data_IF_866367135793
#
_entry.id   IF_866367135793
#
_cell.length_a   1.000
_cell.length_b   1.000
_cell.length_c   1.000
_cell.angle_alpha   90.00
_cell.angle_beta   90.00
_cell.angle_gamma   90.00
#
_symmetry.space_group_name_H-M   'P 1'
#
loop_
_entity.id
_entity.type
_entity.pdbx_description
1 polymer ?
#
# COMPACT_ATOMS: atom_id res chain seq x y z
N UNK A 1 8.40 56.64 19.25
CA UNK A 1 8.34 55.50 17.44
C UNK A 1 8.95 54.56 17.52
N UNK A 2 10.44 54.74 17.78
CA UNK A 2 11.27 53.21 17.69
C UNK A 2 11.09 52.32 18.52
N UNK A 3 10.46 52.43 19.76
CA UNK A 3 9.95 51.43 21.09
C UNK A 3 8.80 50.60 20.56
N UNK A 4 7.93 51.12 19.92
CA UNK A 4 6.65 50.28 19.82
C UNK A 4 7.06 49.38 18.37
N UNK A 5 7.89 50.32 17.32
CA UNK A 5 8.10 49.11 16.42
C UNK A 5 8.65 47.79 16.74
N UNK A 6 10.18 48.18 18.24
CA UNK A 6 10.66 47.50 18.43
C UNK A 6 9.53 46.00 18.93
N UNK A 7 8.65 46.26 19.47
CA UNK A 7 7.50 45.41 19.92
C UNK A 7 6.91 44.36 19.69
N UNK A 8 6.51 45.12 18.47
CA UNK A 8 5.83 44.41 17.38
C UNK A 8 6.54 43.50 16.75
N UNK A 9 7.97 43.99 16.33
CA UNK A 9 8.87 43.13 15.76
C UNK A 9 8.99 41.49 16.55
N UNK A 10 9.01 41.73 18.27
CA UNK A 10 9.61 40.80 19.10
C UNK A 10 8.07 39.95 18.61
N UNK A 11 6.81 40.54 18.98
CA UNK A 11 5.87 39.96 18.69
C UNK A 11 5.72 38.98 17.34
N UNK A 12 6.03 39.47 16.17
CA UNK A 12 5.67 38.89 15.26
C UNK A 12 6.79 37.32 15.12
N UNK A 13 7.72 37.95 15.11
CA UNK A 13 8.99 36.90 15.78
C UNK A 13 7.86 35.45 16.51
N UNK A 14 7.49 35.96 17.90
CA UNK A 14 7.24 35.23 18.82
C UNK A 14 5.88 34.40 18.03
N UNK A 15 5.15 34.81 17.37
CA UNK A 15 3.63 34.51 16.53
C UNK A 15 4.35 33.74 15.71
N UNK A 16 5.13 33.69 14.95
CA UNK A 16 5.88 32.53 13.99
C UNK A 16 6.54 31.22 14.49
N UNK A 17 6.88 31.06 15.17
CA UNK A 17 7.49 30.05 15.76
C UNK A 17 6.25 28.87 16.61
N UNK A 18 5.10 29.39 16.79
CA UNK A 18 4.49 28.79 16.86
C UNK A 18 3.62 27.78 15.71
N UNK A 19 4.03 28.30 14.36
CA UNK A 19 2.92 27.79 13.29
C UNK A 19 3.27 26.48 12.80
N UNK A 20 4.87 26.15 13.48
CA UNK A 20 5.61 24.75 12.83
C UNK A 20 5.40 23.20 13.71
N UNK A 21 4.36 23.40 14.32
CA UNK A 21 4.37 22.26 14.79
C UNK A 21 2.96 21.39 14.94
N UNK A 22 2.65 21.21 13.36
CA UNK A 22 1.42 19.74 12.92
C UNK A 22 2.24 18.62 12.85
N UNK A 23 3.03 18.26 14.10
CA UNK A 23 3.52 17.09 13.70
C UNK A 23 2.60 16.16 13.40
N UNK A 24 2.27 15.20 12.49
CA UNK A 24 1.90 14.52 12.33
C UNK A 24 1.93 13.35 13.24
N UNK A 25 0.70 13.29 13.73
CA UNK A 25 0.68 11.57 14.90
C UNK A 25 0.35 10.63 13.82
N UNK A 26 1.37 10.12 13.34
CA UNK A 26 1.17 8.89 12.62
C UNK A 26 0.49 7.74 13.77
N UNK A 27 -0.68 7.50 14.26
CA UNK A 27 -1.33 6.38 14.70
C UNK A 27 -1.23 5.25 14.53
N UNK A 28 -0.03 4.83 15.28
CA UNK A 28 0.36 3.31 14.59
C UNK A 28 -0.42 2.22 15.90
N UNK A 29 -1.95 1.77 14.71
CA UNK A 29 -2.26 1.24 15.92
C UNK A 29 -1.54 -0.09 16.31
N UNK A 30 -1.96 -0.36 17.48
CA UNK A 30 -1.55 -1.20 18.55
C UNK A 30 -1.64 -2.87 18.34
N UNK A 31 -2.40 -3.37 17.75
CA UNK A 31 -2.62 -4.41 16.98
C UNK A 31 -3.30 -4.33 15.99
N UNK A 32 -1.78 -4.85 14.69
CA UNK A 32 -2.22 -4.96 13.23
C UNK A 32 -3.18 -6.52 13.28
N UNK A 33 -4.32 -6.33 12.19
CA UNK A 33 -5.00 -8.04 12.09
C UNK A 33 -4.10 -8.54 11.15
N UNK A 34 -3.93 -9.93 11.50
CA UNK A 34 -2.84 -10.86 10.54
C UNK A 34 -3.67 -10.98 8.93
N UNK A 35 -4.67 -10.58 8.62
CA UNK A 35 -5.39 -10.91 7.83
C UNK A 35 -4.85 -9.45 6.43
N UNK A 36 -4.13 -8.34 7.19
CA UNK A 36 -3.57 -7.57 6.08
C UNK A 36 -2.20 -7.74 6.13
N UNK A 37 -1.62 -7.57 4.99
CA UNK A 37 -0.27 -8.22 5.02
C UNK A 37 -0.22 -6.64 4.26
N UNK A 38 1.27 -6.70 5.14
CA UNK A 38 1.88 -5.48 4.13
C UNK A 38 3.64 -6.39 3.63
N UNK A 39 3.66 -5.81 2.45
CA UNK A 39 4.81 -6.45 1.47
C UNK A 39 6.00 -5.22 1.13
N UNK A 40 7.71 -5.59 1.50
CA UNK A 40 8.36 -4.41 1.24
C UNK A 40 8.07 -3.95 -0.43
N UNK A 41 8.26 -3.25 -1.57
CA UNK A 41 8.70 -3.01 -2.85
C UNK A 41 9.48 -3.03 -3.01
N UNK A 42 10.34 -4.35 -3.78
CA UNK A 42 11.14 -4.67 -4.90
C UNK A 42 10.67 -4.99 -6.31
N UNK A 43 11.51 -4.20 -7.37
CA UNK A 43 11.03 -4.50 -8.42
C UNK A 43 12.02 -5.80 -9.33
N UNK A 44 12.72 -6.44 -8.23
CA UNK A 44 12.67 -7.69 -8.54
C UNK A 44 12.60 -9.00 -7.83
N UNK A 45 11.43 -8.50 -7.16
CA UNK A 45 10.18 -9.49 -6.38
C UNK A 45 9.17 -9.99 -7.09
N UNK A 46 8.49 -11.53 -6.46
CA UNK A 46 7.57 -12.12 -6.83
C UNK A 46 6.98 -12.07 -6.09
N UNK A 47 5.72 -11.13 -5.43
CA UNK A 47 4.71 -11.56 -4.13
C UNK A 47 3.71 -12.72 -4.68
N UNK A 48 3.78 -13.43 -3.57
CA UNK A 48 2.77 -14.75 -3.38
C UNK A 48 1.39 -14.14 -2.92
N UNK A 49 0.41 -14.70 -3.39
CA UNK A 49 -0.66 -14.04 -2.89
C UNK A 49 -1.19 -15.30 -2.82
N UNK A 50 -2.43 -15.87 -1.49
CA UNK A 50 -3.07 -16.77 -1.23
C UNK A 50 -4.41 -15.97 -0.87
N UNK A 51 -5.24 -16.58 -1.90
CA UNK A 51 -6.65 -16.26 -2.32
C UNK A 51 -7.51 -17.36 -1.46
N UNK A 52 -8.67 -17.36 -1.50
CA UNK A 52 -9.64 -18.18 -1.10
C UNK A 52 -10.75 -17.93 -2.05
N UNK A 53 -11.60 -19.00 -2.06
CA UNK A 53 -12.25 -19.33 -3.43
C UNK A 53 -13.79 -18.51 -2.21
N UNK A 54 -14.08 -17.72 -2.50
CA UNK A 54 -15.67 -17.48 -1.67
C UNK A 54 -15.19 -16.07 -1.15
N UNK A 55 -13.96 -15.76 -0.81
CA UNK A 55 -13.56 -14.35 -0.10
C UNK A 55 -13.12 -13.35 -1.45
N UNK A 56 -13.02 -12.34 -1.09
CA UNK A 56 -12.50 -11.32 -1.50
C UNK A 56 -11.02 -10.28 -0.92
N UNK A 57 -10.24 -10.05 -1.69
CA UNK A 57 -9.10 -9.32 -1.31
C UNK A 57 -8.79 -8.34 -2.06
N UNK A 58 -8.40 -7.34 -1.31
CA UNK A 58 -7.66 -6.01 -2.43
C UNK A 58 -6.32 -5.90 -1.89
N UNK A 59 -5.75 -5.17 -3.21
CA UNK A 59 -4.65 -4.53 -3.24
C UNK A 59 -4.44 -2.74 -3.17
N UNK A 60 -4.08 -2.70 -2.15
CA UNK A 60 -3.50 -1.26 -2.43
C UNK A 60 -2.06 -0.59 -2.78
N UNK A 61 -1.95 0.03 -3.88
CA UNK A 61 -0.67 0.81 -4.56
C UNK A 61 -0.53 2.08 -3.42
N UNK A 62 0.91 2.52 -3.62
CA UNK A 62 0.59 3.94 -3.45
C UNK A 62 -0.28 5.19 -3.67
N UNK A 63 -0.78 5.80 -3.41
CA UNK A 63 -1.55 6.91 -3.23
C UNK A 63 -1.23 7.68 -4.36
N UNK A 64 -0.30 7.65 -5.28
CA UNK A 64 -0.10 8.55 -6.10
C UNK A 64 0.51 7.49 -7.23
N UNK A 65 -0.23 6.35 -7.49
CA UNK A 65 0.03 5.18 -8.40
C UNK A 65 -2.05 5.26 -8.77
N UNK A 66 -1.48 4.83 -10.41
CA UNK A 66 -2.74 4.91 -11.00
C UNK A 66 -2.25 3.39 -11.55
N UNK A 67 -3.12 2.33 -11.51
CA UNK A 67 -3.72 0.94 -12.44
C UNK A 67 -3.51 1.57 -13.73
N UNK A 68 -2.64 0.78 -14.72
CA UNK A 68 -2.72 0.78 -16.27
C UNK A 68 -2.95 0.03 -16.80
N UNK A 69 -2.71 -1.16 -16.59
CA UNK A 69 -3.06 -2.47 -17.00
C UNK A 69 -3.22 -3.56 -15.73
N UNK A 70 -3.51 -5.01 -16.25
CA UNK A 70 -3.94 -6.09 -15.09
C UNK A 70 -3.38 -7.24 -16.26
N UNK A 71 -2.78 -8.29 -16.56
CA UNK A 71 -2.88 -9.69 -17.05
C UNK A 71 -2.69 -10.64 -16.35
N UNK A 72 -3.15 -11.39 -16.62
CA UNK A 72 -3.37 -12.80 -15.82
C UNK A 72 -3.13 -14.07 -17.19
N UNK A 73 -2.17 -15.09 -16.62
CA UNK A 73 -1.96 -16.10 -17.14
C UNK A 73 -2.88 -17.04 -17.19
N UNK A 74 -3.70 -17.51 -16.28
CA UNK A 74 -5.17 -18.01 -16.41
C UNK A 74 -6.47 -17.06 -15.95
N UNK A 75 -7.63 -15.97 -17.31
CA UNK A 75 -8.45 -15.50 -16.36
C UNK A 75 -9.50 -15.63 -16.50
N UNK A 76 -9.91 -17.51 -16.63
CA UNK A 76 -11.06 -17.74 -16.07
C UNK A 76 -11.40 -17.94 -14.62
N UNK A 77 -10.34 -18.03 -13.66
CA UNK A 77 -10.19 -18.19 -12.51
C UNK A 77 -10.62 -17.21 -11.54
N UNK A 78 -10.47 -15.96 -12.19
CA UNK A 78 -10.18 -15.18 -11.26
C UNK A 78 -10.89 -14.01 -11.94
N UNK A 79 -11.48 -13.34 -10.67
CA UNK A 79 -12.58 -11.90 -11.17
C UNK A 79 -11.97 -10.32 -10.37
N UNK A 80 -11.91 -9.51 -11.48
CA UNK A 80 -11.06 -8.33 -10.79
C UNK A 80 -11.90 -6.85 -10.86
N UNK A 81 -11.86 -6.15 -10.00
CA UNK A 81 -12.65 -5.11 -10.37
C UNK A 81 -11.44 -3.74 -9.41
N UNK A 82 -11.55 -2.86 -10.41
CA UNK A 82 -10.71 -1.44 -9.66
C UNK A 82 -11.38 -0.37 -10.13
N UNK A 83 -12.29 0.13 -9.04
CA UNK A 83 -13.34 1.47 -9.01
C UNK A 83 -12.34 2.41 -8.88
N UNK A 84 -10.94 2.28 -8.28
CA UNK A 84 -10.55 3.12 -7.48
C UNK A 84 -9.02 3.47 -8.13
N UNK A 85 -8.44 4.64 -8.72
CA UNK A 85 -7.47 4.15 -9.25
C UNK A 85 -6.07 4.02 -8.37
N UNK A 86 -5.67 3.51 -7.42
CA UNK A 86 -4.85 2.88 -6.99
C UNK A 86 -5.13 1.43 -6.44
N UNK A 87 -6.63 0.76 -6.37
CA UNK A 87 -6.82 -0.65 -5.95
C UNK A 87 -7.77 -1.17 -6.36
N UNK A 88 -7.14 -2.46 -6.44
CA UNK A 88 -7.56 -3.43 -6.97
C UNK A 88 -8.45 -4.24 -5.88
N UNK A 89 -10.00 -5.02 -6.50
CA UNK A 89 -10.27 -5.93 -5.91
C UNK A 89 -10.40 -7.57 -6.60
N UNK A 90 -9.85 -8.49 -5.95
CA UNK A 90 -9.39 -9.86 -6.63
C UNK A 90 -10.81 -10.68 -5.34
N UNK A 91 -11.39 -11.79 -6.68
CA UNK A 91 -11.76 -12.45 -6.08
C UNK A 91 -11.55 -14.23 -6.87
N UNK A 92 -11.45 -15.13 -6.24
CA UNK A 92 -10.95 -16.33 -6.47
C UNK A 92 -12.36 -17.11 -7.33
N UNK A 93 -12.84 -17.74 -8.14
CA UNK A 93 -13.79 -18.34 -8.31
C UNK A 93 -13.60 -19.27 -8.40
N UNK A 94 -12.59 -20.34 -8.85
CA UNK A 94 -12.12 -21.90 -8.73
C UNK A 94 -11.24 -22.05 -7.23
N UNK A 95 -11.12 -23.33 -7.27
CA UNK A 95 -10.76 -23.82 -6.12
C UNK A 95 -9.14 -24.48 -6.90
N UNK A 96 -8.25 -24.07 -5.97
CA UNK A 96 -6.49 -25.12 -6.45
C UNK A 96 -6.29 -24.46 -7.39
N UNK A 97 -6.06 -23.23 -8.01
CA UNK A 97 -5.90 -22.76 -8.89
C UNK A 97 -4.53 -22.25 -9.01
N UNK A 98 -3.38 -22.14 -9.63
CA UNK A 98 -1.99 -20.89 -9.38
C UNK A 98 -1.81 -20.73 -10.82
N UNK A 99 -1.42 -19.59 -11.10
CA UNK A 99 -1.53 -18.77 -12.14
C UNK A 99 -0.59 -17.51 -11.60
N UNK A 100 -0.18 -17.02 -12.62
CA UNK A 100 0.72 -15.62 -12.85
C UNK A 100 -0.10 -14.32 -12.91
N UNK A 101 0.01 -13.17 -12.26
CA UNK A 101 -0.49 -11.73 -12.74
C UNK A 101 0.36 -10.76 -12.90
N UNK A 102 0.31 -9.99 -13.53
CA UNK A 102 1.18 -8.74 -13.44
C UNK A 102 0.72 -7.37 -13.60
N UNK A 103 0.63 -6.68 -12.69
CA UNK A 103 0.53 -5.53 -12.33
C UNK A 103 1.06 -4.23 -13.13
N UNK A 104 0.73 -3.27 -14.10
CA UNK A 104 1.66 -2.64 -14.52
C UNK A 104 0.60 -1.07 -14.24
N UNK A 105 1.57 -0.34 -13.33
CA UNK A 105 1.03 1.21 -12.84
C UNK A 105 1.70 2.48 -13.45
N UNK A 106 1.62 3.76 -13.47
CA UNK A 106 2.50 4.42 -13.81
C UNK A 106 3.44 5.01 -13.37
N UNK A 107 4.09 4.19 -12.39
CA UNK A 107 5.31 4.10 -11.09
C UNK A 107 6.08 2.76 -11.31
N UNK A 108 5.42 1.42 -11.49
CA UNK A 108 5.67 0.34 -11.15
C UNK A 108 5.19 -0.77 -11.75
N UNK A 109 6.41 -1.56 -12.07
CA UNK A 109 5.33 -2.80 -12.52
C UNK A 109 5.56 -3.94 -11.08
N UNK A 110 4.70 -4.74 -11.05
CA UNK A 110 4.16 -5.77 -10.00
C UNK A 110 4.09 -7.30 -10.33
N UNK A 111 5.08 -7.92 -10.29
CA UNK A 111 4.60 -9.32 -10.69
C UNK A 111 4.16 -10.09 -9.37
N UNK A 112 3.48 -10.82 -9.59
CA UNK A 112 2.38 -11.70 -8.40
C UNK A 112 2.39 -13.31 -9.00
N UNK A 113 2.80 -14.10 -8.28
CA UNK A 113 2.34 -15.75 -7.92
C UNK A 113 0.83 -15.94 -7.14
N UNK A 114 -0.06 -16.10 -8.25
CA UNK A 114 -1.38 -16.16 -7.46
C UNK A 114 -1.94 -17.51 -7.09
N UNK A 115 -2.49 -18.02 -5.53
CA UNK A 115 -3.02 -19.31 -5.70
C UNK A 115 -4.02 -19.18 -4.73
N UNK A 116 -5.27 -20.16 -5.67
CA UNK A 116 -6.73 -20.07 -4.93
C UNK A 116 -7.27 -21.57 -3.96
N UNK A 117 -6.74 -20.99 -2.49
CA UNK A 117 -7.21 -22.22 -1.65
C UNK A 117 -8.91 -22.29 -1.36
N UNK A 118 -8.85 -23.55 -1.14
CA UNK A 118 -10.03 -23.33 0.34
C UNK A 118 -9.64 -23.43 1.48
N UNK A 119 -10.57 -23.05 2.22
CA UNK A 119 -10.81 -22.65 3.83
C UNK A 119 -11.00 -23.63 4.73
N UNK A 120 -9.91 -24.06 5.07
CA UNK A 120 -10.12 -24.93 6.04
C UNK A 120 -10.95 -24.28 7.34
N UNK A 121 -11.36 -25.38 7.90
CA UNK A 121 -12.07 -24.97 9.42
C UNK A 121 -11.16 -24.47 10.12
N UNK A 122 -11.02 -23.62 11.23
CA UNK A 122 -9.97 -22.38 11.83
C UNK A 122 -9.30 -22.38 11.29
N UNK A 123 -9.14 -22.31 10.37
CA UNK A 123 -7.77 -21.85 9.58
C UNK A 123 -8.42 -20.15 8.69
N UNK A 124 -8.87 -19.43 9.66
CA UNK A 124 -9.22 -17.96 9.31
C UNK A 124 -8.60 -16.57 9.05
N UNK A 125 -7.37 -17.15 10.14
CA UNK A 125 -6.38 -16.10 10.00
C UNK A 125 -5.56 -16.52 8.84
N UNK A 126 -5.62 -17.65 7.93
CA UNK A 126 -4.66 -17.61 6.33
C UNK A 126 -5.65 -16.43 5.33
N UNK A 127 -6.57 -16.12 6.05
CA UNK A 127 -7.26 -15.02 4.88
C UNK A 127 -6.53 -13.84 4.62
N UNK A 128 -6.54 -13.28 3.49
CA UNK A 128 -5.39 -12.27 3.26
C UNK A 128 -7.06 -11.08 2.82
N UNK A 129 -7.29 -10.13 3.59
CA UNK A 129 -8.48 -9.13 3.13
C UNK A 129 -7.66 -7.92 2.51
N UNK A 130 -6.26 -7.10 2.62
CA UNK A 130 -6.10 -6.54 1.77
C UNK A 130 -4.23 -6.34 2.55
N UNK A 131 -4.03 -6.57 0.87
CA UNK A 131 -2.30 -6.24 0.54
C UNK A 131 -1.58 -5.00 0.38
N UNK A 132 -0.63 -4.27 1.43
CA UNK A 132 -0.21 -2.99 0.84
C UNK A 132 1.36 -2.85 0.65
N UNK A 133 1.61 -2.32 -0.21
CA UNK A 133 3.00 -2.11 -0.33
C UNK A 133 4.15 -0.70 0.82
N UNK A 134 4.82 -1.25 1.31
CA UNK A 134 5.65 -0.39 2.27
C UNK A 134 6.58 -0.18 0.73
N UNK A 135 7.65 1.04 0.46
CA UNK A 135 8.09 1.51 -0.43
C UNK A 135 9.75 1.78 0.01
N UNK A 136 10.74 1.33 0.11
CA UNK A 136 11.49 1.82 1.01
C UNK A 136 12.17 3.17 0.44
N UNK A 137 12.79 4.01 0.92
CA UNK A 137 12.78 5.48 0.67
C UNK A 137 14.52 4.89 -0.14
N UNK A 138 15.17 5.43 -1.32
CA UNK A 138 16.96 5.21 -1.09
C UNK A 138 17.26 6.44 -0.45
N UNK A 139 18.14 6.01 0.68
CA UNK A 139 18.86 6.56 1.62
C UNK A 139 19.90 7.20 0.48
N UNK A 140 19.79 8.81 0.34
CA UNK A 140 20.48 9.42 -0.07
C UNK A 140 22.18 8.65 0.23
N UNK A 141 23.25 8.01 -0.35
CA UNK A 141 24.34 7.86 0.09
C UNK A 141 24.88 9.30 -0.38
N UNK A 142 25.21 10.00 0.75
CA UNK A 142 26.22 11.16 0.87
C UNK A 142 27.60 10.64 0.97
N UNK A 143 27.73 11.13 -0.40
CA UNK A 143 29.25 10.86 -0.90
C UNK A 143 29.21 12.01 -0.20
N UNK A 144 30.10 12.11 1.70
CA UNK A 144 30.97 12.77 1.69
C UNK A 144 32.24 13.45 0.75
N UNK A 145 32.73 14.11 0.32
CA UNK A 145 33.85 15.41 -0.14
C UNK A 145 35.07 15.00 0.21
#
# INVERSE_FOLDING_TARGET
MMIIVRIFLIFYLLFSSVVYSSYFEEEFPTTADDRIKTYIYNPSDVYLLVLHAGFQSSIEFAKNEEIRSIFFGDNYAWEVTYPLPNRIFIKSLEKNVRTNMTIITNKRTYEFDIVSKELEVGREHDLVYLIRFYYPQKKACNKEK
#
